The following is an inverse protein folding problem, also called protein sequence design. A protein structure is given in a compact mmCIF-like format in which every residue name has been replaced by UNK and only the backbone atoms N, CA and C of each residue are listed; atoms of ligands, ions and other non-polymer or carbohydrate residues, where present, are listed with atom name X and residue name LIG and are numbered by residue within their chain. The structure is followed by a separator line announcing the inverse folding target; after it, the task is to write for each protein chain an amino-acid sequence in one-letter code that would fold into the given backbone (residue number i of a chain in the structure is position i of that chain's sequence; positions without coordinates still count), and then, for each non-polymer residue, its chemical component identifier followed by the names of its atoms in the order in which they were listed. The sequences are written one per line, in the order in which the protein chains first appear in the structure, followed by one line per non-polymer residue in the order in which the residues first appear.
data_IF_459185077186
#
_entry.id   IF_459185077186
#
_cell.length_a   1.000
_cell.length_b   1.000
_cell.length_c   1.000
_cell.angle_alpha   90.00
_cell.angle_beta   90.00
_cell.angle_gamma   90.00
#
_symmetry.space_group_name_H-M   'P 1'
#
loop_
_entity.id
_entity.type
_entity.pdbx_description
1 polymer ?
#
# COMPACT_ATOMS: atom_id res chain seq x y z
N UNK A 1 2.60 -23.06 -11.23
CA UNK A 1 3.23 -21.56 -11.02
C UNK A 1 1.65 -21.38 -9.59
N UNK A 2 0.60 -21.51 -9.33
CA UNK A 2 -0.44 -21.36 -8.74
C UNK A 2 0.02 -21.32 -7.25
N UNK A 3 0.22 -22.80 -7.08
CA UNK A 3 0.24 -23.46 -6.14
C UNK A 3 1.50 -23.20 -5.40
N UNK A 4 2.93 -23.07 -6.67
CA UNK A 4 3.78 -22.40 -5.41
C UNK A 4 3.69 -20.67 -4.97
N UNK A 5 3.46 -20.12 -6.14
CA UNK A 5 2.68 -18.96 -5.53
C UNK A 5 1.96 -18.82 -4.30
N UNK A 6 1.25 -18.97 -4.32
CA UNK A 6 0.17 -19.60 -3.04
C UNK A 6 0.98 -19.37 -1.56
N UNK A 7 1.94 -20.50 -1.65
CA UNK A 7 2.68 -21.12 -0.69
C UNK A 7 3.73 -20.19 -0.54
N UNK A 8 4.32 -19.81 -1.40
CA UNK A 8 5.10 -18.45 -1.15
C UNK A 8 4.80 -17.24 -0.43
N UNK A 9 3.56 -16.47 -0.83
CA UNK A 9 2.89 -15.88 -0.53
C UNK A 9 1.73 -15.99 1.12
N UNK A 10 1.58 -16.96 1.38
CA UNK A 10 1.07 -17.40 2.56
C UNK A 10 2.56 -17.35 3.32
N UNK A 11 4.12 -17.91 2.74
CA UNK A 11 5.19 -17.71 3.65
C UNK A 11 5.82 -16.69 4.12
N UNK A 12 4.82 -15.40 3.22
CA UNK A 12 5.75 -13.74 3.14
C UNK A 12 4.80 -13.40 4.32
N UNK A 13 3.88 -13.20 4.04
CA UNK A 13 2.64 -13.43 5.18
C UNK A 13 3.27 -13.32 6.95
N UNK A 14 2.87 -15.18 6.73
CA UNK A 14 3.15 -15.39 7.97
C UNK A 14 4.33 -15.19 8.82
N UNK A 15 5.77 -15.36 7.79
CA UNK A 15 6.88 -14.44 8.35
C UNK A 15 7.02 -13.12 8.78
N UNK A 16 6.24 -12.66 8.00
CA UNK A 16 6.24 -11.12 8.37
C UNK A 16 5.08 -10.62 9.54
N UNK A 17 4.21 -11.97 9.49
CA UNK A 17 3.53 -11.84 11.20
C UNK A 17 4.32 -12.17 12.57
N UNK A 18 5.37 -13.56 12.18
CA UNK A 18 5.84 -14.01 13.17
C UNK A 18 7.26 -13.01 13.47
N UNK A 19 8.25 -12.05 12.04
CA UNK A 19 9.25 -11.18 12.32
C UNK A 19 8.07 -9.86 13.33
N UNK A 20 7.19 -8.95 12.95
CA UNK A 20 6.36 -7.93 13.84
C UNK A 20 5.83 -8.25 15.09
N UNK A 21 5.21 -9.49 14.93
CA UNK A 21 4.59 -10.00 16.06
C UNK A 21 5.55 -9.15 17.79
N UNK A 22 7.04 -9.56 17.69
CA UNK A 22 7.20 -8.67 18.40
C UNK A 22 7.46 -7.24 18.71
N UNK A 23 6.90 -6.69 17.94
CA UNK A 23 6.90 -5.23 17.77
C UNK A 23 5.87 -5.29 18.41
N UNK A 24 4.83 -5.78 18.62
CA UNK A 24 3.63 -5.26 19.34
C UNK A 24 3.44 -5.66 20.27
N UNK A 25 4.40 -6.37 21.09
CA UNK A 25 4.42 -6.84 22.40
C UNK A 25 5.53 -6.07 23.15
N UNK A 26 6.51 -5.55 22.58
CA UNK A 26 8.09 -4.72 23.04
C UNK A 26 7.53 -2.91 23.30
N UNK A 27 6.88 -2.72 21.62
CA UNK A 27 6.76 -1.64 21.31
C UNK A 27 5.60 -1.11 22.71
N UNK A 28 5.82 -0.13 23.68
CA UNK A 28 4.95 0.61 24.22
C UNK A 28 4.46 1.91 24.35
N UNK A 29 3.01 2.28 23.64
CA UNK A 29 2.82 3.39 23.20
C UNK A 29 3.31 4.04 24.95
N UNK A 30 3.14 5.52 24.32
CA UNK A 30 2.99 6.48 25.55
C UNK A 30 2.10 6.44 26.36
N UNK A 31 2.33 6.28 27.79
CA UNK A 31 1.49 6.39 28.64
C UNK A 31 0.22 7.52 28.64
N UNK A 32 0.07 8.26 27.88
CA UNK A 32 -0.84 8.78 27.15
C UNK A 32 -2.06 8.54 26.41
N UNK A 33 -1.65 7.71 25.42
CA UNK A 33 -2.77 6.53 24.72
C UNK A 33 -3.43 5.44 26.18
N UNK A 34 -3.01 5.11 27.20
CA UNK A 34 -3.14 4.44 28.38
C UNK A 34 -4.52 4.92 28.91
N UNK A 35 -3.91 5.70 29.28
CA UNK A 35 -5.00 7.30 30.00
C UNK A 35 -6.55 7.19 29.33
N UNK A 36 -6.08 7.33 28.24
CA UNK A 36 -7.34 7.65 27.01
C UNK A 36 -8.53 6.18 27.29
N UNK A 37 -8.25 4.79 27.74
CA UNK A 37 -8.68 4.24 27.85
C UNK A 37 -9.50 3.48 28.61
N UNK A 38 -10.19 4.27 29.77
CA UNK A 38 -10.74 4.21 31.21
C UNK A 38 -11.07 4.94 32.26
N UNK A 39 -10.67 6.41 31.76
CA UNK A 39 -10.99 7.43 32.71
C UNK A 39 -12.30 8.05 31.86
N UNK A 40 -13.89 7.49 32.89
CA UNK A 40 -14.99 8.20 33.02
C UNK A 40 -14.86 9.33 33.77
N UNK A 41 -14.14 10.75 32.88
CA UNK A 41 -14.04 12.14 33.14
C UNK A 41 -13.59 12.72 32.13
N UNK A 42 -13.90 14.55 32.54
CA UNK A 42 -12.78 14.93 31.48
C UNK A 42 -11.31 14.82 30.86
N UNK A 43 -10.96 14.79 29.91
CA UNK A 43 -9.27 14.91 29.69
C UNK A 43 -8.78 15.45 30.71
N UNK A 44 -7.63 14.72 31.22
CA UNK A 44 -6.68 15.69 32.33
C UNK A 44 -5.74 16.40 31.51
N UNK A 45 -5.87 17.63 31.76
CA UNK A 45 -5.17 18.73 30.84
C UNK A 45 -3.67 18.33 30.75
N UNK A 46 -3.29 18.41 29.17
CA UNK A 46 -1.56 18.48 29.20
C UNK A 46 -0.85 19.32 30.33
N UNK A 47 0.03 18.87 31.23
CA UNK A 47 0.79 19.41 31.83
C UNK A 47 1.20 20.86 31.84
N UNK A 48 1.42 20.82 30.31
CA UNK A 48 1.53 22.17 30.30
C UNK A 48 0.66 23.47 29.44
N UNK A 49 -0.91 23.03 29.82
CA UNK A 49 -1.30 23.36 29.58
C UNK A 49 -1.91 23.60 27.32
N UNK A 50 -1.59 22.69 27.12
CA UNK A 50 -1.28 22.71 25.28
C UNK A 50 -2.96 21.60 25.17
N UNK A 51 -3.67 22.28 24.29
CA UNK A 51 -4.71 21.43 23.59
C UNK A 51 -3.92 19.79 23.13
N UNK A 52 -5.09 19.21 23.74
CA UNK A 52 -5.07 17.88 23.10
C UNK A 52 -4.43 18.04 22.25
N UNK A 53 -3.24 17.32 21.40
CA UNK A 53 -2.70 16.88 20.44
C UNK A 53 -3.81 15.77 19.24
N UNK A 54 -4.92 15.11 20.13
CA UNK A 54 -5.46 14.07 19.75
C UNK A 54 -6.70 14.22 19.54
N UNK A 55 -7.18 13.85 17.74
CA UNK A 55 -8.71 13.96 17.63
C UNK A 55 -9.21 12.93 18.58
N UNK A 56 -10.47 13.34 19.06
CA UNK A 56 -11.46 12.34 19.83
C UNK A 56 -12.77 12.59 19.24
N UNK A 57 -13.18 11.57 18.86
CA UNK A 57 -14.02 11.31 18.31
C UNK A 57 -15.77 11.06 19.24
N UNK A 58 -14.96 10.28 20.28
CA UNK A 58 -15.84 10.33 21.64
C UNK A 58 -16.49 9.05 21.74
N UNK A 59 -15.70 7.97 20.78
CA UNK A 59 -15.87 6.77 20.87
C UNK A 59 -14.50 5.83 21.17
N UNK A 60 -14.14 5.27 22.45
CA UNK A 60 -13.10 5.22 23.12
C UNK A 60 -12.40 4.36 22.54
N UNK A 61 -12.93 3.20 22.20
CA UNK A 61 -12.08 2.56 21.19
C UNK A 61 -11.21 2.84 19.82
N UNK A 62 -12.21 3.80 19.37
CA UNK A 62 -11.65 4.74 18.19
C UNK A 62 -10.53 5.49 18.67
N UNK A 63 -10.65 6.29 19.50
CA UNK A 63 -9.86 7.43 19.85
C UNK A 63 -8.55 6.58 20.79
N UNK A 64 -9.13 5.71 21.44
CA UNK A 64 -7.30 4.88 21.81
C UNK A 64 -6.65 4.21 20.43
N UNK A 65 -7.40 3.82 19.10
CA UNK A 65 -6.47 3.09 18.11
C UNK A 65 -6.07 5.18 17.73
N UNK A 66 -6.77 5.88 17.31
CA UNK A 66 -5.99 7.24 16.67
C UNK A 66 -4.75 7.32 17.45
N UNK A 67 -4.85 7.53 18.64
CA UNK A 67 -3.68 7.80 19.53
C UNK A 67 -3.05 6.87 19.49
N UNK A 68 -3.52 5.37 19.13
CA UNK A 68 -2.03 4.37 19.31
C UNK A 68 -1.15 4.47 18.04
N UNK A 69 -2.07 4.69 16.75
CA UNK A 69 -1.35 5.25 15.70
C UNK A 69 -0.77 6.16 15.40
N UNK A 70 -1.36 7.29 16.13
CA UNK A 70 -0.60 8.53 15.76
C UNK A 70 1.16 8.79 17.00
N UNK A 71 0.63 8.19 17.32
CA UNK A 71 2.12 7.83 18.42
C UNK A 71 3.29 7.14 17.73
N UNK A 72 2.52 5.82 17.27
CA UNK A 72 3.13 5.20 16.62
C UNK A 72 4.07 5.68 15.43
N UNK A 73 2.95 6.54 14.44
CA UNK A 73 4.06 7.37 13.29
C UNK A 73 4.97 8.54 13.78
N UNK A 74 4.46 8.88 15.19
CA UNK A 74 5.42 10.04 15.48
C UNK A 74 7.19 9.40 16.09
N UNK A 75 6.90 8.16 16.57
CA UNK A 75 7.59 7.42 17.31
C UNK A 75 8.65 7.10 15.89
N UNK A 76 8.22 6.98 14.68
CA UNK A 76 8.74 6.42 13.51
C UNK A 76 9.48 8.01 13.13
N UNK A 77 8.52 9.25 13.14
CA UNK A 77 9.64 10.36 12.68
C UNK A 77 10.60 10.90 13.29
N UNK A 78 10.24 10.89 14.84
CA UNK A 78 11.13 11.42 15.83
C UNK A 78 12.41 10.62 16.12
N UNK A 79 12.50 9.17 15.15
CA UNK A 79 13.76 8.04 15.33
C UNK A 79 14.64 9.04 14.89
N UNK A 80 16.22 8.61 15.88
CA UNK A 80 17.19 9.48 16.32
C UNK A 80 18.22 9.29 14.51
N UNK A 81 18.03 8.60 13.35
CA UNK A 81 18.36 8.55 12.46
C UNK A 81 17.52 9.21 11.64
N UNK A 82 17.24 10.44 11.35
CA UNK A 82 16.06 10.69 9.79
C UNK A 82 16.58 10.12 8.88
N UNK A 83 17.81 9.72 8.46
CA UNK A 83 17.37 8.77 7.21
C UNK A 83 17.05 7.77 7.24
N UNK A 84 17.12 6.96 8.37
CA UNK A 84 16.42 5.79 8.43
C UNK A 84 14.84 5.78 8.49
N UNK A 85 14.75 6.73 8.96
CA UNK A 85 13.06 6.95 9.40
C UNK A 85 12.68 7.59 7.97
N UNK A 86 13.15 8.28 7.01
CA UNK A 86 12.96 8.79 5.74
C UNK A 86 12.81 8.29 5.03
N UNK A 87 13.79 6.95 5.12
CA UNK A 87 13.46 5.79 3.89
C UNK A 87 12.49 5.00 3.77
N UNK A 88 12.25 4.57 5.78
CA UNK A 88 11.37 3.49 5.92
C UNK A 88 9.96 3.97 5.26
N UNK A 89 9.66 5.05 5.44
CA UNK A 89 8.35 6.01 5.41
C UNK A 89 8.24 5.94 3.79
N UNK A 90 9.09 6.29 3.54
CA UNK A 90 9.12 6.18 2.00
C UNK A 90 8.87 4.96 1.12
N UNK A 91 9.59 4.03 1.35
CA UNK A 91 9.61 2.69 0.91
C UNK A 91 8.12 1.95 1.16
N UNK A 92 7.45 2.12 2.81
CA UNK A 92 5.92 1.49 2.91
C UNK A 92 5.20 2.71 2.39
N UNK A 93 4.46 3.95 2.50
CA UNK A 93 4.05 4.45 1.68
C UNK A 93 4.22 4.43 0.18
N UNK A 94 5.30 4.28 -0.67
CA UNK A 94 5.33 4.09 -1.94
C UNK A 94 4.45 2.82 -2.27
N UNK A 95 4.98 1.75 -1.85
CA UNK A 95 4.22 0.12 -1.67
C UNK A 95 3.04 -0.15 -1.22
N UNK A 96 2.65 0.49 -0.32
CA UNK A 96 1.15 0.44 0.41
C UNK A 96 0.41 1.30 -0.59
N UNK A 97 0.65 2.82 -1.17
CA UNK A 97 -0.16 3.10 -1.83
C UNK A 97 -0.64 2.49 -3.36
N UNK A 98 0.31 2.03 -3.80
CA UNK A 98 0.62 1.16 -5.12
C UNK A 98 -0.44 0.13 -5.10
N UNK A 99 -0.22 -0.49 -4.12
CA UNK A 99 -1.14 -1.99 -3.66
C UNK A 99 -2.73 -1.67 -3.35
N UNK A 100 -2.77 -0.66 -2.63
CA UNK A 100 -4.22 0.33 -2.51
C UNK A 100 -4.83 0.47 -3.87
N UNK A 101 -3.99 0.85 -4.55
CA UNK A 101 -4.55 1.40 -6.06
C UNK A 101 -4.44 0.03 -6.37
N UNK A 102 -4.26 -0.86 -6.77
CA UNK A 102 -3.75 -2.29 -7.68
C UNK A 102 -5.23 -2.79 -6.95
N UNK A 103 -5.20 -3.23 -5.66
CA UNK A 103 -6.81 -3.63 -5.19
C UNK A 103 -7.72 -3.17 -5.47
N UNK A 104 -7.99 -1.96 -5.45
CA UNK A 104 -9.28 -1.29 -5.83
C UNK A 104 -9.33 -1.41 -7.12
N UNK A 105 -8.35 -1.79 -8.33
CA UNK A 105 -9.19 -1.81 -9.78
C UNK A 105 -8.93 -3.22 -10.04
N UNK A 106 -8.80 -4.25 -9.10
CA UNK A 106 -8.92 -5.74 -8.84
C UNK A 106 -10.20 -6.00 -8.27
N UNK A 107 -10.91 -5.39 -7.27
CA UNK A 107 -12.19 -5.20 -6.62
C UNK A 107 -12.85 -5.08 -8.14
N UNK A 108 -12.91 -4.23 -8.79
CA UNK A 108 -13.64 -3.72 -9.62
C UNK A 108 -14.10 -4.96 -10.48
N UNK A 109 -13.23 -5.60 -10.78
CA UNK A 109 -13.54 -6.93 -12.31
C UNK A 109 -15.03 -7.72 -11.97
N UNK A 110 -15.26 -7.79 -12.94
CA UNK A 110 -16.48 -8.17 -12.94
C UNK A 110 -16.34 -10.17 -12.54
N UNK A 111 -14.91 -10.55 -12.60
CA UNK A 111 -14.95 -11.78 -12.54
C UNK A 111 -14.36 -11.99 -11.13
N UNK A 112 -14.27 -10.99 -10.38
CA UNK A 112 -13.45 -10.57 -9.11
C UNK A 112 -14.19 -11.50 -7.78
N UNK A 113 -13.67 -12.09 -6.93
CA UNK A 113 -14.69 -12.96 -5.73
C UNK A 113 -13.62 -12.88 -4.50
N UNK A 114 -14.19 -13.06 -3.48
CA UNK A 114 -13.97 -13.05 -2.14
C UNK A 114 -13.16 -12.05 -1.60
N UNK A 115 -12.10 -11.86 -0.80
CA UNK A 115 -10.95 -10.94 -0.32
C UNK A 115 -10.50 -10.00 -1.98
N UNK A 116 -10.43 -10.59 -2.66
CA UNK A 116 -10.22 -9.57 -3.82
C UNK A 116 -11.20 -8.72 -4.78
N UNK A 117 -12.67 -9.27 -4.42
CA UNK A 117 -13.65 -8.48 -4.73
C UNK A 117 -14.45 -7.58 -3.95
N UNK A 118 -13.97 -7.52 -2.54
CA UNK A 118 -14.15 -6.56 -1.28
C UNK A 118 -12.69 -5.46 -1.31
N UNK A 119 -12.71 -4.44 -2.10
CA UNK A 119 -11.47 -3.49 -1.60
C UNK A 119 -11.76 -3.15 0.35
N UNK A 120 -13.08 -2.79 0.53
CA UNK A 120 -13.19 -2.45 1.62
C UNK A 120 -12.37 -3.28 2.94
N UNK A 121 -13.13 -4.26 2.62
CA UNK A 121 -12.96 -5.82 3.47
C UNK A 121 -11.12 -5.80 3.85
N UNK A 122 -10.33 -6.08 2.57
CA UNK A 122 -9.36 -5.98 3.08
C UNK A 122 -8.81 -4.74 3.10
N UNK A 123 -8.79 -3.48 2.26
CA UNK A 123 -8.59 -2.12 3.52
C UNK A 123 -9.14 -1.84 4.86
N UNK A 124 -10.45 -2.83 5.21
CA UNK A 124 -9.91 -2.61 7.08
C UNK A 124 -9.35 -3.86 7.21
N UNK A 125 -9.08 -4.70 7.08
CA UNK A 125 -8.12 -5.56 7.52
C UNK A 125 -6.22 -5.18 7.47
N UNK A 126 -6.10 -4.61 6.24
CA UNK A 126 -5.16 -4.30 6.56
C UNK A 126 -4.61 -3.12 7.12
N UNK A 127 -6.18 -2.29 7.97
CA UNK A 127 -5.38 -1.33 8.90
C UNK A 127 -5.59 -1.94 10.09
N UNK A 128 -6.02 -2.94 10.57
CA UNK A 128 -6.00 -3.96 11.63
C UNK A 128 -4.94 -4.51 11.77
N UNK A 129 -4.91 -5.70 10.68
CA UNK A 129 -3.93 -6.61 10.73
C UNK A 129 -2.50 -5.91 10.24
N UNK A 130 -2.23 -5.52 9.74
CA UNK A 130 -1.06 -4.81 8.49
C UNK A 130 -1.36 -5.06 7.47
N UNK A 131 -0.64 -4.51 6.76
CA UNK A 131 -1.09 -4.31 5.06
C UNK A 131 0.01 -5.73 4.32
N UNK A 132 1.32 -5.72 4.97
CA UNK A 132 2.23 -6.40 4.55
C UNK A 132 1.85 -7.76 5.03
N UNK A 133 0.82 -8.13 5.85
CA UNK A 133 0.21 -9.42 5.96
C UNK A 133 -0.73 -10.11 5.41
N UNK A 134 -1.90 -8.84 5.11
CA UNK A 134 -3.08 -9.50 4.86
C UNK A 134 -2.81 -9.53 3.09
N UNK A 135 -2.10 -8.55 2.57
CA UNK A 135 -1.57 -8.65 1.03
C UNK A 135 -1.32 -9.89 0.57
N UNK A 136 -0.02 -10.69 0.93
CA UNK A 136 0.63 -11.56 0.47
C UNK A 136 -0.63 -12.65 1.63
N UNK A 137 -0.88 -13.13 2.43
CA UNK A 137 -1.59 -14.33 2.82
C UNK A 137 -2.74 -13.96 2.61
N UNK A 138 -4.20 -13.22 2.68
CA UNK A 138 -5.34 -13.44 2.19
C UNK A 138 -5.66 -12.87 1.11
N UNK A 139 -5.42 -11.54 0.43
CA UNK A 139 -5.59 -10.98 -0.91
C UNK A 139 -5.01 -11.83 -2.34
N UNK A 140 -3.94 -11.91 -1.80
CA UNK A 140 -2.99 -12.35 -2.89
C UNK A 140 -3.40 -13.78 -3.18
N UNK A 141 -3.97 -15.05 -2.27
CA UNK A 141 -4.46 -16.54 -2.43
C UNK A 141 -5.50 -15.95 -3.13
N UNK A 142 -6.66 -14.90 -2.63
CA UNK A 142 -7.66 -14.79 -3.51
C UNK A 142 -8.20 -13.61 -4.41
N UNK A 143 -6.99 -13.34 -5.03
CA UNK A 143 -6.56 -12.73 -6.37
C UNK A 143 -6.27 -14.11 -7.07
N UNK A 144 -5.25 -15.22 -6.87
CA UNK A 144 -4.98 -16.36 -7.45
C UNK A 144 -5.95 -17.25 -7.78
N UNK A 145 -6.91 -17.16 -7.04
CA UNK A 145 -8.37 -18.03 -6.93
C UNK A 145 -9.34 -17.55 -8.03
N UNK A 146 -9.84 -15.92 -7.98
CA UNK A 146 -10.16 -15.57 -8.72
C UNK A 146 -10.40 -15.82 -9.99
N UNK A 147 -9.36 -15.10 -10.66
CA UNK A 147 -8.42 -15.26 -11.84
C UNK A 147 -7.77 -16.19 -12.11
N UNK A 148 -8.30 -17.18 -12.94
CA UNK A 148 -8.09 -18.13 -14.07
C UNK A 148 -6.94 -16.55 -14.45
N UNK A 149 -5.74 -16.39 -14.57
CA UNK A 149 -5.10 -15.74 -14.80
C UNK A 149 -5.74 -15.11 -16.49
N UNK A 150 -5.49 -13.81 -16.69
CA UNK A 150 -6.50 -12.90 -18.04
C UNK A 150 -5.42 -13.55 -18.62
N UNK A 151 -4.33 -13.83 -18.91
CA UNK A 151 -3.30 -13.92 -19.61
C UNK A 151 -2.84 -15.58 -19.93
N UNK A 152 -3.50 -16.30 -19.29
CA UNK A 152 -3.58 -17.90 -18.99
C UNK A 152 -4.25 -18.42 -20.07
N UNK A 153 -5.42 -18.28 -20.27
CA UNK A 153 -6.44 -18.06 -21.18
C UNK A 153 -7.05 -17.95 -22.48
N UNK A 154 -6.08 -18.23 -23.85
CA UNK A 154 -6.29 -18.01 -25.00
C UNK A 154 -7.72 -18.10 -25.16
N UNK A 155 -8.82 -18.84 -24.63
CA UNK A 155 -10.14 -18.80 -25.21
C UNK A 155 -10.59 -17.64 -24.83
N UNK A 156 -11.57 -17.21 -26.17
CA UNK A 156 -12.28 -15.47 -26.39
C UNK A 156 -13.20 -16.28 -24.58
N UNK A 157 -13.10 -15.61 -23.78
CA UNK A 157 -13.77 -15.48 -22.13
C UNK A 157 -14.74 -14.55 -22.01
N UNK A 158 -16.14 -14.76 -22.51
CA UNK A 158 -16.77 -13.32 -22.28
C UNK A 158 -16.87 -12.73 -21.70
N UNK A 159 -16.30 -11.62 -21.66
CA UNK A 159 -16.33 -10.28 -20.87
C UNK A 159 -15.80 -10.57 -19.40
N UNK A 160 -15.37 -11.44 -19.33
CA UNK A 160 -14.56 -11.36 -17.41
C UNK A 160 -13.95 -10.53 -16.90
N UNK A 161 -12.88 -10.00 -17.96
CA UNK A 161 -12.15 -8.89 -17.77
C UNK A 161 -12.29 -7.32 -17.00
N UNK A 162 -12.90 -7.13 -17.68
CA UNK A 162 -14.27 -5.75 -17.75
C UNK A 162 -14.00 -4.74 -16.03
N UNK A 163 -13.38 -3.77 -16.15
CA UNK A 163 -13.25 -2.87 -15.07
C UNK A 163 -14.48 -1.63 -15.35
N UNK A 164 -15.11 -1.28 -14.39
CA UNK A 164 -15.76 -0.63 -14.33
C UNK A 164 -15.61 0.89 -14.35
N UNK A 165 -16.12 1.74 -15.33
CA UNK A 165 -15.86 2.87 -15.33
C UNK A 165 -15.95 3.85 -14.27
N UNK A 166 -16.57 4.24 -13.74
CA UNK A 166 -16.98 4.79 -12.44
C UNK A 166 -15.76 4.63 -11.36
N UNK A 167 -15.93 2.96 -10.96
CA UNK A 167 -15.21 3.11 -9.73
C UNK A 167 -13.24 3.04 -9.67
N UNK A 168 -12.91 3.27 -11.07
CA UNK A 168 -11.75 3.74 -11.39
C UNK A 168 -11.23 5.17 -10.70
N UNK A 169 -12.27 6.42 -11.09
CA UNK A 169 -12.59 7.58 -10.88
C UNK A 169 -12.56 7.91 -9.34
N UNK A 170 -13.53 7.06 -8.34
CA UNK A 170 -13.30 7.55 -7.21
C UNK A 170 -12.30 6.84 -7.12
N UNK A 171 -11.42 5.91 -7.01
CA UNK A 171 -10.38 5.35 -6.53
C UNK A 171 -9.16 6.16 -6.79
N UNK A 172 -9.21 6.83 -7.92
CA UNK A 172 -8.13 7.92 -7.88
C UNK A 172 -8.28 8.67 -7.04
N UNK A 173 -9.74 9.19 -6.80
CA UNK A 173 -9.95 10.02 -6.06
C UNK A 173 -9.08 10.07 -4.59
N UNK A 174 -9.79 8.49 -4.03
CA UNK A 174 -9.11 7.91 -2.95
C UNK A 174 -7.59 8.03 -2.79
N UNK A 175 -6.83 7.07 -4.22
CA UNK A 175 -5.41 7.59 -3.82
C UNK A 175 -4.82 8.94 -3.83
N UNK A 176 -5.09 9.76 -4.86
CA UNK A 176 -4.92 11.30 -4.76
C UNK A 176 -4.96 11.75 -3.18
N UNK A 177 -6.20 11.66 -2.22
CA UNK A 177 -6.03 12.22 -1.30
C UNK A 177 -5.32 11.60 -0.59
N UNK A 178 -5.00 9.99 -0.41
CA UNK A 178 -4.20 9.32 0.41
C UNK A 178 -2.49 9.86 0.14
N UNK A 179 -2.43 9.84 -1.18
CA UNK A 179 -0.94 10.49 -1.43
C UNK A 179 -1.16 11.97 -0.81
N UNK A 180 -1.46 12.88 -0.84
CA UNK A 180 -1.68 14.10 -0.41
C UNK A 180 -1.58 14.30 0.82
N UNK A 181 -2.40 13.47 1.99
CA UNK A 181 -2.54 13.25 3.11
C UNK A 181 -1.40 13.02 3.78
N UNK A 182 -0.54 11.88 3.00
CA UNK A 182 0.39 11.03 3.63
C UNK A 182 1.67 12.08 3.20
N UNK A 183 2.02 12.31 1.87
CA UNK A 183 2.66 14.01 1.52
C UNK A 183 2.53 15.00 2.68
N UNK A 184 1.57 15.20 3.24
CA UNK A 184 2.06 16.68 4.31
C UNK A 184 1.99 15.80 5.70
N UNK A 185 1.96 14.63 6.10
CA UNK A 185 2.33 13.81 7.49
C UNK A 185 3.99 13.42 7.38
N UNK A 186 4.34 13.75 6.08
CA UNK A 186 5.88 12.96 5.69
C UNK A 186 6.54 14.10 5.52
N UNK A 187 6.18 15.65 4.65
CA UNK A 187 6.96 16.16 4.02
C UNK A 187 6.91 18.15 4.76
N UNK A 188 5.38 18.04 5.12
CA UNK A 188 4.55 19.36 5.04
C UNK A 188 4.90 19.42 6.52
N UNK A 189 5.64 19.11 7.50
CA UNK A 189 5.77 19.42 8.83
C UNK A 189 5.03 19.89 9.85
N UNK A 190 3.79 19.02 9.56
CA UNK A 190 2.80 18.99 10.62
C UNK A 190 3.06 18.98 11.90
N UNK A 191 3.17 20.02 12.75
CA UNK A 191 3.66 19.58 13.94
C UNK A 191 3.05 18.58 14.85
N UNK A 192 3.54 17.21 15.22
CA UNK A 192 3.15 16.11 15.31
C UNK A 192 2.14 16.00 16.65
N UNK A 193 1.92 17.28 17.56
CA UNK A 193 0.83 17.80 18.28
C UNK A 193 -0.23 18.86 18.07
N UNK A 194 -0.36 18.98 17.11
CA UNK A 194 -1.08 19.42 16.35
C UNK A 194 -2.61 19.02 16.52
N UNK A 195 -3.97 18.80 16.23
CA UNK A 195 -4.83 18.22 16.24
C UNK A 195 -5.06 18.08 14.60
N UNK A 196 -4.30 19.33 13.47
CA UNK A 196 -4.49 19.18 12.09
C UNK A 196 -3.69 17.93 11.76
N UNK A 197 -2.56 17.20 13.17
CA UNK A 197 -1.93 15.82 11.89
C UNK A 197 -2.55 14.82 12.56
N UNK A 198 -3.32 14.70 13.91
CA UNK A 198 -4.18 13.82 13.91
C UNK A 198 -5.46 13.65 13.47
N UNK A 199 -5.80 14.43 12.19
CA UNK A 199 -7.16 14.72 11.55
C UNK A 199 -6.42 14.28 10.50
N UNK A 200 -5.68 14.77 9.89
CA UNK A 200 -4.91 14.35 8.57
C UNK A 200 -4.85 12.76 8.42
N UNK A 201 -3.85 11.90 9.91
CA UNK A 201 -3.51 10.87 9.63
C UNK A 201 -4.69 10.10 10.46
N UNK A 202 -5.91 10.84 10.85
CA UNK A 202 -7.52 10.10 10.76
C UNK A 202 -7.88 9.74 9.58
N UNK A 203 -7.71 10.33 8.48
CA UNK A 203 -8.72 10.66 7.35
C UNK A 203 -7.65 9.24 6.02
N UNK A 204 -6.37 9.68 6.68
CA UNK A 204 -5.61 8.90 5.84
C UNK A 204 -5.42 7.31 6.47
N UNK A 205 -5.83 7.06 6.90
CA UNK A 205 -6.41 5.72 7.72
C UNK A 205 -7.92 4.83 7.76
N UNK A 206 -8.24 5.93 7.52
CA UNK A 206 -10.18 5.85 7.23
C UNK A 206 -10.75 5.94 5.99
N UNK A 207 -10.09 6.65 5.37
CA UNK A 207 -10.76 7.19 4.10
C UNK A 207 -10.77 5.52 3.00
N UNK A 208 -9.56 4.75 2.86
CA UNK A 208 -9.51 3.49 1.58
C UNK A 208 -10.83 2.79 2.52
N UNK A 209 -11.39 3.31 4.15
CA UNK A 209 -12.29 2.04 4.53
C UNK A 209 -13.50 2.56 4.19
N UNK A 210 -13.88 3.39 4.00
CA UNK A 210 -14.77 4.38 3.79
C UNK A 210 -15.18 4.42 2.37
N UNK A 211 -14.07 3.89 1.52
CA UNK A 211 -14.11 4.23 -0.38
C UNK A 211 -15.21 3.00 -0.51
N UNK A 212 -16.55 2.17 0.33
CA UNK A 212 -17.63 1.76 -0.60
C UNK A 212 -18.65 2.28 -0.10
N UNK A 213 -18.67 3.22 0.72
CA UNK A 213 -19.93 3.55 1.09
C UNK A 213 -19.77 5.11 0.28
N UNK A 214 -18.66 5.72 -0.26
CA UNK A 214 -18.71 6.56 -1.59
C UNK A 214 -18.75 6.10 -3.19
N UNK A 215 -19.07 4.82 -3.09
CA UNK A 215 -19.35 4.22 -4.72
C UNK A 215 -20.59 4.41 -5.23
N UNK A 216 -21.83 4.21 -4.44
CA UNK A 216 -22.81 4.68 -4.64
C UNK A 216 -22.80 6.27 -5.34
N UNK A 217 -22.27 6.97 -5.07
CA UNK A 217 -21.86 8.14 -5.55
C UNK A 217 -21.25 8.22 -6.92
N UNK A 218 -20.86 7.35 -7.39
CA UNK A 218 -19.74 6.75 -8.51
C UNK A 218 -20.09 5.74 -9.62
N UNK A 219 -22.01 5.35 -9.02
CA UNK A 219 -22.39 4.24 -9.42
C UNK A 219 -22.08 4.49 -11.85
N UNK A 220 -21.37 3.51 -11.53
CA UNK A 220 -20.82 3.17 -13.09
C UNK A 220 -22.03 1.81 -13.58
N UNK A 221 -22.83 1.61 -14.45
CA UNK A 221 -22.87 0.53 -15.23
C UNK A 221 -21.66 -0.44 -15.64
N UNK A 222 -21.96 -1.58 -15.53
CA UNK A 222 -20.86 -2.86 -15.87
C UNK A 222 -21.35 -2.14 -17.54
N UNK A 223 -20.00 -2.43 -17.72
CA UNK A 223 -19.55 -1.89 -19.56
C UNK A 223 -20.60 -2.69 -20.08
N UNK A 224 -21.20 -2.24 -20.86
CA UNK A 224 -22.42 -2.76 -21.75
C UNK A 224 -21.85 -3.59 -23.18
N UNK A 225 -20.93 -2.92 -23.61
CA UNK A 225 -20.63 -3.14 -24.40
C UNK A 225 -18.39 -3.25 -24.79
N UNK A 226 -18.22 -4.13 -25.75
CA UNK A 226 -16.84 -4.00 -26.10
C UNK A 226 -15.85 -2.72 -25.71
N UNK A 227 -16.81 -1.72 -26.41
CA UNK A 227 -16.23 -0.31 -27.10
C UNK A 227 -15.59 0.45 -24.90
N UNK A 228 -16.85 0.27 -24.22
CA UNK A 228 -16.88 0.55 -23.05
C UNK A 228 -16.25 0.11 -22.23
N UNK A 229 -15.69 -1.39 -22.96
CA UNK A 229 -14.91 -2.51 -21.43
C UNK A 229 -13.14 -1.79 -22.34
N UNK A 230 -13.36 -1.55 -23.31
CA UNK A 230 -12.01 -0.87 -23.88
C UNK A 230 -11.42 0.79 -23.33
N UNK A 231 -12.67 1.33 -23.35
CA UNK A 231 -12.26 2.92 -22.99
C UNK A 231 -12.04 2.36 -21.29
N UNK A 232 -12.61 1.89 -20.60
CA UNK A 232 -12.26 1.68 -19.08
C UNK A 232 -11.17 0.99 -19.33
N UNK A 233 -10.82 0.08 -20.12
CA UNK A 233 -9.05 -0.62 -19.66
C UNK A 233 -8.16 0.62 -19.96
N UNK A 234 -8.24 1.61 -21.31
CA UNK A 234 -7.75 2.68 -21.23
C UNK A 234 -7.23 3.61 -20.53
N UNK A 235 -8.42 4.06 -20.00
CA UNK A 235 -8.45 4.91 -18.41
C UNK A 235 -7.65 4.21 -16.89
N UNK A 236 -8.06 2.91 -17.18
CA UNK A 236 -6.91 2.37 -16.00
C UNK A 236 -5.82 2.33 -16.45
N UNK A 237 -4.76 2.35 -17.34
CA UNK A 237 -4.11 1.86 -17.80
C UNK A 237 -3.22 3.51 -17.90
N UNK A 238 -4.01 4.54 -17.79
CA UNK A 238 -3.56 6.49 -18.22
C UNK A 238 -3.54 6.32 -16.55
N UNK A 239 -4.12 5.96 -15.65
CA UNK A 239 -4.10 6.15 -13.87
C UNK A 239 -2.85 5.13 -13.30
N UNK A 240 -2.51 3.80 -13.82
CA UNK A 240 -1.59 3.43 -13.57
C UNK A 240 -0.17 4.31 -13.93
N UNK A 241 0.13 4.66 -15.18
CA UNK A 241 0.65 5.41 -15.37
C UNK A 241 0.99 7.06 -14.39
N UNK A 242 0.27 7.98 -14.21
CA UNK A 242 0.36 8.74 -14.17
C UNK A 242 0.60 8.47 -11.86
N UNK A 243 0.02 7.24 -11.86
CA UNK A 243 0.44 6.76 -10.52
C UNK A 243 1.76 6.45 -10.35
N UNK A 244 2.30 5.97 -10.85
CA UNK A 244 4.01 5.31 -11.65
C UNK A 244 4.83 6.57 -11.60
N UNK A 245 4.38 7.46 -12.23
CA UNK A 245 5.17 8.77 -12.06
C UNK A 245 5.24 9.67 -10.60
N UNK A 246 3.83 9.63 -10.21
CA UNK A 246 4.08 10.14 -8.54
C UNK A 246 4.23 9.36 -7.72
N UNK A 247 4.38 8.09 -8.00
CA UNK A 247 5.48 7.20 -6.75
C UNK A 247 6.62 6.98 -7.36
N UNK A 248 7.70 7.97 -8.14
CA UNK A 248 8.73 7.42 -8.82
C UNK A 248 9.30 9.10 -8.28
N UNK A 249 8.72 9.88 -8.02
CA UNK A 249 8.71 11.45 -7.35
C UNK A 249 8.91 11.15 -6.01
N UNK A 250 8.13 10.29 -4.78
CA UNK A 250 7.76 9.94 -4.26
C UNK A 250 8.92 9.33 -3.54
N UNK A 251 9.40 8.02 -4.26
CA UNK A 251 10.77 7.30 -4.30
C UNK A 251 12.37 8.35 -3.98
N UNK A 252 12.07 9.21 -5.23
CA UNK A 252 13.26 9.98 -5.53
C UNK A 252 13.25 11.06 -4.26
N UNK A 253 12.88 11.75 -4.00
CA UNK A 253 12.67 12.92 -2.79
C UNK A 253 12.68 11.88 -1.62
N UNK A 254 12.11 10.76 -1.08
CA UNK A 254 11.95 9.69 -0.14
C UNK A 254 13.02 8.94 0.35
N UNK A 255 13.74 8.35 -0.72
CA UNK A 255 14.39 7.29 -0.61
C UNK A 255 15.72 7.80 -1.39
N UNK A 256 15.67 8.36 -2.52
CA UNK A 256 17.72 8.53 -3.09
C UNK A 256 18.24 9.73 -2.95
N UNK A 257 17.25 10.84 -2.63
CA UNK A 257 17.59 12.23 -1.92
C UNK A 257 18.62 11.88 -0.62
N UNK A 258 17.78 11.59 0.33
CA UNK A 258 18.11 10.96 1.66
C UNK A 258 18.99 10.04 1.38
N UNK A 259 19.27 8.90 0.63
CA UNK A 259 20.85 8.14 0.68
C UNK A 259 21.49 8.77 -0.24
N UNK A 260 21.30 9.66 -0.82
CA UNK A 260 22.47 10.07 -1.66
C UNK A 260 23.36 11.45 -1.32
N UNK A 261 22.65 12.08 -0.87
CA UNK A 261 23.02 13.85 -0.26
C UNK A 261 22.81 14.04 1.54
N UNK A 262 22.81 12.65 2.08
CA UNK A 262 22.91 13.20 3.85
C UNK A 262 24.08 13.63 4.07
N UNK A 263 24.26 14.70 4.48
CA UNK A 263 25.98 15.33 4.71
C UNK A 263 26.60 14.67 5.92
N UNK A 264 27.89 14.21 5.67
CA UNK A 264 29.03 13.88 6.12
C UNK A 264 28.85 12.36 6.15
N UNK A 265 28.37 11.75 5.18
CA UNK A 265 28.19 10.42 5.09
C UNK A 265 28.24 10.13 3.24
N UNK A 266 28.49 9.18 3.25
CA UNK A 266 28.76 8.57 1.20
C UNK A 266 27.25 7.61 1.40
N UNK A 267 26.69 7.44 -0.29
CA UNK A 267 26.06 6.33 -0.11
C UNK A 267 26.18 4.81 0.27
N UNK A 268 27.11 4.28 0.15
CA UNK A 268 27.64 3.15 1.05
C UNK A 268 27.46 3.09 2.18
N UNK A 269 28.10 3.92 3.44
CA UNK A 269 27.63 4.28 4.55
C UNK A 269 26.15 3.88 5.08
N UNK A 270 25.35 5.13 4.10
CA UNK A 270 24.14 4.94 4.31
C UNK A 270 23.28 3.57 4.24
N UNK A 271 24.17 2.66 2.98
CA UNK A 271 23.37 1.35 2.63
C UNK A 271 23.65 0.38 3.95
N UNK A 272 24.97 0.68 4.78
CA UNK A 272 25.75 -0.38 5.52
C UNK A 272 24.66 -0.04 6.59
N UNK A 273 24.01 1.24 7.24
CA UNK A 273 23.48 2.01 8.28
C UNK A 273 22.15 1.45 8.10
N UNK A 274 21.41 1.50 7.04
CA UNK A 274 19.94 0.85 6.91
C UNK A 274 20.29 -1.05 7.01
N UNK A 275 21.30 -1.04 6.73
CA UNK A 275 21.39 -3.10 6.37
C UNK A 275 21.45 -3.44 7.82
N UNK A 276 22.44 -2.71 8.64
CA UNK A 276 22.67 -2.90 10.29
C UNK A 276 21.62 -2.64 11.22
N UNK A 277 20.58 -1.62 10.66
CA UNK A 277 19.06 -1.50 10.95
C UNK A 277 18.46 -2.51 11.23
N UNK A 278 18.02 -2.96 9.60
CA UNK A 278 17.32 -4.27 8.96
C UNK A 278 17.39 -5.59 10.04
N UNK A 279 19.00 -5.72 10.37
CA UNK A 279 19.10 -7.16 10.34
C UNK A 279 18.70 -7.46 11.94
N UNK A 280 18.68 -6.77 12.91
CA UNK A 280 18.32 -6.84 14.30
C UNK A 280 17.10 -6.13 14.73
N UNK A 281 16.35 -6.69 15.24
CA UNK A 281 15.06 -6.33 16.15
C UNK A 281 15.61 -5.38 16.95
N UNK A 282 14.81 -4.34 16.90
CA UNK A 282 15.66 -2.72 17.82
C UNK A 282 15.24 -3.40 19.24
N UNK A 283 16.09 -2.38 20.41
CA UNK A 283 15.86 -3.03 21.38
C UNK A 283 15.12 -1.83 22.33
N UNK A 284 14.93 -0.49 21.44
CA UNK A 284 14.79 0.29 21.94
C UNK A 284 13.32 0.68 21.74
N UNK A 285 12.06 0.99 22.16
CA UNK A 285 10.98 0.84 22.17
C UNK A 285 10.62 1.96 20.78
N UNK A 286 11.04 3.01 20.70
CA UNK A 286 10.98 3.95 19.49
C UNK A 286 11.38 3.71 18.66
N UNK A 287 12.37 2.73 18.17
CA UNK A 287 12.66 2.05 16.92
C UNK A 287 12.16 1.28 16.32
N UNK A 288 11.27 0.53 17.10
CA UNK A 288 10.22 -0.79 16.51
C UNK A 288 9.64 -0.04 15.88
N UNK A 289 8.77 0.94 15.65
CA UNK A 289 7.66 1.33 14.71
C UNK A 289 8.44 1.78 13.16
N UNK A 290 10.05 2.43 13.18
CA UNK A 290 10.75 2.57 12.15
C UNK A 290 11.15 0.97 11.76
N UNK A 291 11.61 -0.04 12.35
CA UNK A 291 12.09 -1.29 12.08
C UNK A 291 10.28 -1.66 10.88
N UNK A 292 9.58 -1.19 11.99
CA UNK A 292 8.15 -2.11 11.35
C UNK A 292 8.02 -1.87 10.24
N UNK A 293 7.72 -0.46 9.95
CA UNK A 293 7.64 -0.13 8.39
C UNK A 293 8.64 -0.16 7.37
N UNK A 294 9.84 -0.43 7.84
CA UNK A 294 10.84 -0.90 6.81
C UNK A 294 10.58 -2.38 6.73
N UNK A 295 10.47 -3.36 7.04
CA UNK A 295 10.00 -4.71 7.15
C UNK A 295 8.57 -4.86 6.13
N UNK A 296 7.86 -3.90 6.75
CA UNK A 296 6.29 -4.01 6.08
C UNK A 296 6.45 -3.45 4.63
N UNK A 297 7.34 -2.44 3.77
CA UNK A 297 7.33 -2.16 2.76
C UNK A 297 8.66 -2.95 1.89
N UNK A 298 9.38 -3.52 2.38
CA UNK A 298 10.16 -5.24 1.93
C UNK A 298 9.29 -6.23 1.68
N UNK A 299 8.68 -6.30 2.58
CA UNK A 299 7.60 -7.80 2.53
C UNK A 299 6.82 -7.43 1.10
N UNK A 300 5.95 -6.18 1.08
CA UNK A 300 4.99 -5.65 -0.15
C UNK A 300 5.59 -5.53 -1.46
N UNK A 301 7.11 -5.12 -1.19
CA UNK A 301 8.38 -5.56 -2.61
C UNK A 301 8.06 -6.92 -2.89
N UNK A 302 8.58 -7.71 -1.85
CA UNK A 302 8.60 -9.20 -2.70
C UNK A 302 7.16 -9.40 -2.83
N UNK A 303 5.82 -9.02 -1.93
CA UNK A 303 4.46 -9.30 -2.73
C UNK A 303 4.22 -8.84 -4.02
N UNK A 304 4.86 -8.16 -4.62
CA UNK A 304 4.64 -7.18 -5.52
C UNK A 304 5.18 -8.10 -6.87
N UNK A 305 6.36 -8.46 -6.60
CA UNK A 305 7.27 -9.37 -7.35
C UNK A 305 6.38 -10.40 -7.50
N UNK A 306 6.03 -11.26 -6.65
CA UNK A 306 5.33 -12.75 -6.57
C UNK A 306 4.26 -12.27 -7.48
N UNK A 307 3.44 -10.86 -6.95
CA UNK A 307 2.30 -11.08 -8.28
C UNK A 307 2.72 -10.75 -9.81
N UNK A 308 4.16 -10.27 -10.10
CA UNK A 308 4.83 -9.74 -11.60
C UNK A 308 4.80 -11.45 -11.60
N UNK A 309 5.44 -12.55 -10.88
CA UNK A 309 5.68 -13.81 -11.70
C UNK A 309 4.87 -14.31 -11.61
N UNK A 310 3.62 -14.74 -11.12
CA UNK A 310 2.65 -15.17 -11.04
C UNK A 310 1.79 -14.99 -12.57
N UNK A 311 1.72 -14.04 -13.20
CA UNK A 311 1.48 -13.52 -14.22
C UNK A 311 2.20 -14.02 -15.57
N UNK A 312 2.98 -14.45 -15.62
CA UNK A 312 4.02 -14.78 -16.29
C UNK A 312 3.14 -16.43 -16.85
N UNK A 313 3.79 -16.94 -18.04
CA UNK A 313 3.25 -17.77 -18.57
C UNK A 313 4.69 -18.49 -18.42
N UNK A 314 5.47 -18.40 -18.95
CA UNK A 314 6.85 -19.50 -18.83
C UNK A 314 8.09 -18.74 -17.79
N UNK A 315 8.57 -19.85 -18.01
CA UNK A 315 9.86 -19.49 -17.07
C UNK A 315 11.01 -18.56 -17.40
N UNK A 316 11.47 -17.92 -18.84
CA UNK A 316 11.77 -17.17 -18.62
C UNK A 316 11.54 -15.89 -18.94
N UNK A 317 9.68 -15.62 -19.40
CA UNK A 317 9.10 -14.59 -18.85
C UNK A 317 8.97 -14.31 -16.76
N UNK A 318 8.94 -15.27 -16.59
CA UNK A 318 8.97 -14.97 -14.98
C UNK A 318 10.58 -14.11 -14.82
N UNK A 319 11.46 -14.86 -14.90
CA UNK A 319 12.78 -14.42 -14.93
C UNK A 319 13.37 -12.92 -15.65
N UNK A 320 12.95 -12.67 -16.90
CA UNK A 320 12.87 -11.25 -17.16
C UNK A 320 11.96 -10.17 -16.58
N UNK A 321 10.66 -11.03 -16.26
CA UNK A 321 10.07 -9.71 -15.86
C UNK A 321 10.05 -9.51 -14.66
N UNK A 322 11.13 -10.75 -13.56
CA UNK A 322 11.39 -9.97 -12.15
C UNK A 322 12.70 -9.17 -12.19
N UNK A 323 13.57 -9.75 -13.13
CA UNK A 323 15.18 -8.87 -13.65
C UNK A 323 14.52 -7.09 -13.75
N UNK A 324 13.86 -7.37 -14.85
CA UNK A 324 13.07 -5.18 -15.12
C UNK A 324 12.50 -5.10 -13.58
N UNK A 325 11.43 -5.97 -13.12
CA UNK A 325 10.64 -5.34 -12.08
C UNK A 325 12.16 -4.77 -10.74
N UNK A 326 13.21 -5.34 -10.27
CA UNK A 326 14.29 -5.28 -9.53
C UNK A 326 15.06 -3.94 -10.16
N UNK A 327 15.28 -4.16 -11.45
CA UNK A 327 15.55 -2.73 -12.29
C UNK A 327 15.14 -1.69 -11.69
N UNK A 328 13.53 -1.55 -12.05
CA UNK A 328 12.93 -0.70 -12.45
C UNK A 328 12.43 -0.24 -10.64
N UNK A 329 12.18 -0.78 -9.63
CA UNK A 329 12.42 -0.73 -8.48
C UNK A 329 13.53 -0.28 -7.66
N UNK A 330 15.09 -0.50 -8.23
CA UNK A 330 16.08 0.77 -8.05
C UNK A 330 15.76 1.68 -8.40
N UNK A 331 15.40 2.15 -10.03
CA UNK A 331 15.70 3.25 -10.65
C UNK A 331 14.40 4.32 -10.24
N UNK A 332 13.12 3.65 -10.08
CA UNK A 332 11.82 4.95 -10.08
C UNK A 332 11.20 3.74 -8.84
N UNK A 333 12.05 3.54 -8.37
CA UNK A 333 11.02 2.83 -6.64
C UNK A 333 10.01 1.51 -6.83
N UNK A 334 10.06 0.71 -5.40
CA UNK A 334 9.07 -0.56 -6.13
C UNK A 334 7.21 -0.33 -6.29
N UNK A 335 6.63 0.80 -5.50
CA UNK A 335 5.89 1.69 -6.11
C UNK A 335 5.58 1.79 -7.51
N UNK A 336 6.54 2.69 -7.79
CA UNK A 336 6.33 2.95 -9.59
C UNK A 336 6.67 1.89 -10.22
N UNK A 337 7.42 0.93 -10.19
CA UNK A 337 8.08 -0.46 -10.49
C UNK A 337 6.61 -1.50 -10.82
N UNK A 338 5.63 -1.21 -9.54
CA UNK A 338 4.93 -2.34 -9.88
C UNK A 338 3.46 -1.35 -10.78
N UNK A 339 3.28 -0.31 -10.45
CA UNK A 339 2.07 0.50 -11.41
C UNK A 339 2.64 0.55 -13.01
N UNK A 340 3.92 0.59 -13.01
CA UNK A 340 3.97 0.26 -14.44
C UNK A 340 4.11 -1.42 -14.87
N UNK A 341 3.81 -2.31 -14.14
CA UNK A 341 3.74 -3.88 -14.56
C UNK A 341 2.51 -3.41 -14.80
N UNK A 342 1.37 -2.90 -13.64
CA UNK A 342 -0.13 -3.25 -13.69
C UNK A 342 -0.49 -2.48 -15.04
N UNK A 343 0.14 -1.37 -15.02
CA UNK A 343 -0.30 -0.67 -17.31
C UNK A 343 -0.18 -1.74 -18.02
N UNK A 344 1.44 -2.42 -18.11
CA UNK A 344 1.43 -3.30 -19.07
C UNK A 344 0.87 -4.81 -19.20
N UNK A 345 0.12 -5.04 -18.43
CA UNK A 345 -0.72 -6.10 -17.30
C UNK A 345 -1.76 -5.53 -17.99
N UNK A 346 -2.70 -4.88 -17.62
CA UNK A 346 -4.02 -3.84 -18.36
C UNK A 346 -4.12 -3.81 -20.25
N UNK A 347 -2.57 -3.65 -20.76
CA UNK A 347 -2.35 -3.13 -21.71
C UNK A 347 -2.80 -4.89 -22.99
N UNK A 348 -1.78 -5.93 -22.08
CA UNK A 348 -1.78 -6.84 -22.37
C UNK A 348 -3.40 -7.78 -22.68
N UNK A 349 -4.12 -7.32 -21.41
CA UNK A 349 -5.29 -8.08 -21.24
C UNK A 349 -6.14 -7.47 -22.01
N UNK A 350 -6.34 -5.92 -22.65
CA UNK A 350 -7.15 -5.45 -23.80
C UNK A 350 -6.67 -6.13 -25.09
N UNK A 351 -5.54 -6.31 -25.24
CA UNK A 351 -4.62 -7.11 -26.55
C UNK A 351 -5.51 -8.55 -26.62
N UNK A 352 -5.45 -8.90 -25.43
CA UNK A 352 -6.21 -10.34 -25.35
C UNK A 352 -7.74 -10.84 -25.51
N UNK A 353 -8.28 -9.78 -24.95
CA UNK A 353 -9.82 -9.46 -24.87
C UNK A 353 -10.59 -8.70 -25.96
N UNK A 354 -10.12 -7.66 -26.19
CA UNK A 354 -10.65 -6.72 -27.22
C UNK A 354 -10.20 -6.26 -28.48
N UNK A 355 -9.25 -7.20 -28.26
CA UNK A 355 -8.77 -6.95 -29.95
C UNK A 355 -9.32 -8.18 -30.54
N UNK A 356 -10.43 -7.78 -31.71
CA UNK A 356 -11.07 -8.28 -32.64
C UNK A 356 -10.33 -9.35 -33.09
N UNK A 357 -10.10 -10.58 -33.22
CA UNK A 357 -9.59 -11.81 -34.35
C UNK A 357 -9.96 -11.20 -35.64
N UNK A 358 -11.46 -11.07 -35.86
CA UNK A 358 -11.54 -10.38 -37.55
C UNK A 358 -10.30 -9.45 -37.99
N UNK A 359 -9.88 -8.57 -37.17
CA UNK A 359 -9.61 -7.19 -37.90
C UNK A 359 -7.64 -8.00 -37.80
N UNK A 360 -7.45 -9.19 -37.64
CA UNK A 360 -6.11 -9.38 -37.52
C UNK A 360 -5.94 -10.73 -38.83
N UNK A 361 -6.82 -11.15 -39.54
CA UNK A 361 -6.96 -11.42 -40.75
C UNK A 361 -6.56 -10.75 -42.16
#
# INVERSE_FOLDING_TARGET
MRFLGLSVGLLIGIGTLSLVSPVFTKWKPSLQCRDFVGVEGPPLPSPDGAPDPFLRLGVPSLDNQVCVLTQFFKDCRDFPSPLVATIANALLFGTALSNTVFVGFEATRSDSRGAAASASLTAFLMQYIGISVIIPAVWFPSFLYSHATPLAHQAPVSRPAAISIAQPRLLVFIALANVVVGAMLLYLGFAPDSSSYSIAFFVFQFLPIASPWLWPLFRSTTPSSVKDAVTSSVTATQIYYAFAVLFSLHHWVGFVVPLIFTPDTTPLSNLATLWAFLKKLPQESRALPTWFLLLDGISLTATNALIVATEQQTFASTVTSLLLFAAQSVVVGPGAAFMLFCASREQAIRRVHYVDPQKLS
#
